data_IF_140697383403
#
_entry.id   IF_140697383403
#
_cell.length_a   1.000
_cell.length_b   1.000
_cell.length_c   1.000
_cell.angle_alpha   90.00
_cell.angle_beta   90.00
_cell.angle_gamma   90.00
#
_symmetry.space_group_name_H-M   'P 1'
#
loop_
_entity.id
_entity.type
_entity.pdbx_description
1 polymer ?
#
# COMPACT_ATOMS: atom_id res chain seq x y z
N UNK A 1 -10.77 7.08 5.22
CA UNK A 1 -10.52 5.39 4.53
C UNK A 1 -10.15 4.91 5.18
N UNK A 2 -10.72 3.21 5.37
CA UNK A 2 -10.34 2.21 6.08
C UNK A 2 -9.31 2.14 6.63
N UNK A 3 -8.78 1.43 7.11
CA UNK A 3 -7.69 0.97 7.98
C UNK A 3 -7.92 -0.60 8.37
N UNK A 4 -7.56 -1.29 7.39
CA UNK A 4 -7.79 -3.04 7.71
C UNK A 4 -6.33 -3.25 8.41
N UNK A 5 -6.55 -4.20 9.51
CA UNK A 5 -5.60 -4.27 10.01
C UNK A 5 -4.12 -5.46 9.12
N UNK A 6 -3.29 -5.27 9.67
CA UNK A 6 -2.24 -5.91 8.55
C UNK A 6 -2.44 -5.68 6.88
N UNK A 7 -2.39 -4.07 7.14
CA UNK A 7 -2.21 -3.61 5.73
C UNK A 7 -1.28 -3.32 5.25
N UNK A 8 -0.40 -3.73 4.99
CA UNK A 8 1.38 -3.42 4.58
C UNK A 8 1.57 -3.06 3.26
N UNK A 9 2.75 -1.97 2.68
CA UNK A 9 2.72 -1.51 1.69
C UNK A 9 4.62 -2.07 1.12
N UNK A 10 5.00 -2.90 1.93
CA UNK A 10 6.48 -3.15 1.50
C UNK A 10 6.69 -4.82 2.32
N UNK A 11 7.35 -5.88 1.46
CA UNK A 11 7.82 -7.62 2.60
C UNK A 11 8.95 -7.79 2.36
N UNK A 12 9.88 -8.56 3.26
CA UNK A 12 11.25 -9.02 3.03
C UNK A 12 10.94 -10.17 1.80
N UNK A 13 12.17 -9.91 1.24
CA UNK A 13 12.28 -11.46 -0.11
C UNK A 13 12.43 -12.72 0.81
N UNK A 14 13.26 -12.73 1.93
CA UNK A 14 13.81 -14.00 2.11
C UNK A 14 13.54 -14.41 3.58
N UNK A 15 12.27 -13.97 4.01
CA UNK A 15 10.90 -14.76 4.91
C UNK A 15 9.79 -14.98 4.08
N UNK A 16 9.90 -14.76 2.84
CA UNK A 16 8.52 -14.75 2.11
C UNK A 16 7.43 -14.18 2.84
N UNK A 17 7.51 -13.17 3.25
CA UNK A 17 7.10 -12.30 4.14
C UNK A 17 5.86 -11.88 3.23
N UNK A 18 5.62 -11.38 2.04
CA UNK A 18 4.27 -11.74 1.14
C UNK A 18 3.15 -12.60 1.41
N UNK A 19 4.10 -13.98 1.14
CA UNK A 19 2.84 -14.78 1.51
C UNK A 19 1.93 -15.25 2.61
N UNK A 20 2.78 -14.79 3.60
CA UNK A 20 2.64 -14.95 5.50
C UNK A 20 2.41 -13.93 5.82
N UNK A 21 1.53 -12.71 4.83
CA UNK A 21 1.35 -11.17 5.13
C UNK A 21 2.07 -10.53 6.58
N UNK A 22 3.14 -10.64 6.58
CA UNK A 22 4.45 -9.80 7.59
C UNK A 22 5.04 -8.78 6.93
N UNK A 23 4.52 -7.88 6.59
CA UNK A 23 5.23 -6.43 6.35
C UNK A 23 4.70 -5.17 7.09
N UNK A 24 5.54 -4.52 6.34
CA UNK A 24 5.36 -2.84 7.09
C UNK A 24 5.46 -1.98 5.91
N UNK A 25 4.15 -1.00 6.86
CA UNK A 25 3.46 0.56 6.11
C UNK A 25 4.39 1.16 6.34
N UNK A 26 5.12 1.50 5.01
CA UNK A 26 5.91 2.54 5.10
C UNK A 26 6.15 3.49 3.94
N UNK A 27 5.00 3.44 2.91
CA UNK A 27 5.06 3.72 2.20
C UNK A 27 3.82 4.99 2.23
N UNK A 28 3.41 6.40 2.45
CA UNK A 28 2.98 7.25 2.47
C UNK A 28 2.29 8.26 1.76
N UNK A 29 0.96 8.51 1.63
CA UNK A 29 0.34 9.53 0.85
C UNK A 29 0.00 10.43 1.83
N UNK A 30 1.28 11.93 2.20
CA UNK A 30 0.55 12.86 3.23
C UNK A 30 0.05 14.16 1.79
N UNK A 31 -1.41 14.30 2.19
CA UNK A 31 -2.32 15.43 1.71
C UNK A 31 -2.07 16.98 2.61
N UNK A 32 -2.23 18.02 1.41
CA UNK A 32 -2.48 19.59 1.88
C UNK A 32 -4.31 19.24 2.47
N UNK A 33 -4.44 20.15 3.55
CA UNK A 33 -5.45 20.37 4.02
C UNK A 33 -6.23 20.73 2.17
N UNK A 34 -6.17 21.68 1.71
CA UNK A 34 -6.50 22.00 0.34
C UNK A 34 -7.21 20.96 -0.34
N UNK A 35 -6.20 19.91 -0.34
CA UNK A 35 -6.83 18.81 -1.09
C UNK A 35 -7.89 17.11 -0.19
N UNK A 36 -7.97 17.64 0.98
CA UNK A 36 -8.56 16.45 1.55
C UNK A 36 -9.83 16.65 1.20
N UNK A 37 -10.42 17.56 0.54
CA UNK A 37 -12.06 17.38 0.24
C UNK A 37 -12.14 16.55 -0.97
N UNK A 38 -11.23 16.50 -2.12
CA UNK A 38 -10.85 15.56 -2.87
C UNK A 38 -10.51 14.21 -3.03
N UNK A 39 -10.13 14.04 -1.85
CA UNK A 39 -9.82 12.92 -1.62
C UNK A 39 -11.23 11.74 -1.11
N UNK A 40 -10.87 10.58 -2.48
CA UNK A 40 -12.12 9.97 -2.46
C UNK A 40 -12.12 8.55 -2.14
N UNK A 41 -10.46 7.95 -2.16
CA UNK A 41 -10.54 6.29 -1.59
C UNK A 41 -8.61 6.25 -1.68
N UNK A 42 -8.37 5.93 -0.35
CA UNK A 42 -6.90 5.38 -0.96
C UNK A 42 -7.03 4.29 -0.12
N UNK A 43 -5.60 3.32 -0.60
CA UNK A 43 -5.70 1.99 -1.25
C UNK A 43 -4.51 1.40 -1.07
N UNK A 44 -4.00 -0.18 -0.81
CA UNK A 44 -2.85 -0.83 -0.79
C UNK A 44 -3.25 -1.28 -2.31
N UNK A 45 -2.75 -1.14 -3.39
CA UNK A 45 -2.77 -2.43 -4.75
C UNK A 45 -1.85 -3.62 -4.17
N UNK A 46 -2.28 -4.73 -4.04
CA UNK A 46 -1.01 -5.69 -3.75
C UNK A 46 -1.05 -7.11 -5.65
N UNK A 47 -2.11 -6.18 -6.47
CA UNK A 47 -1.98 -6.55 -7.52
C UNK A 47 -0.44 -6.63 -8.34
N UNK A 48 0.05 -5.55 -8.60
CA UNK A 48 1.87 -5.98 -8.64
C UNK A 48 2.58 -6.46 -8.03
N UNK A 49 2.39 -6.97 -6.66
CA UNK A 49 3.23 -7.61 -5.89
C UNK A 49 2.95 -9.17 -5.71
N UNK A 50 2.06 -9.40 -6.39
CA UNK A 50 2.19 -10.75 -7.18
C UNK A 50 2.55 -11.02 -8.57
N UNK A 51 2.97 -10.51 -9.03
CA UNK A 51 3.61 -10.90 -10.39
C UNK A 51 5.28 -11.14 -10.34
N UNK A 52 5.49 -11.86 -11.91
CA UNK A 52 6.91 -12.63 -11.42
C UNK A 52 7.89 -11.51 -11.13
N UNK A 53 8.85 -11.60 -10.45
CA UNK A 53 9.53 -10.60 -9.91
C UNK A 53 9.84 -9.52 -9.74
N UNK A 54 8.42 -9.20 -8.47
CA UNK A 54 7.99 -7.96 -8.34
C UNK A 54 8.96 -7.25 -7.36
N UNK A 55 8.80 -6.15 -7.49
CA UNK A 55 9.18 -4.91 -6.40
C UNK A 55 8.92 -5.88 -5.43
N UNK A 56 9.71 -5.69 -3.74
CA UNK A 56 9.76 -5.36 -2.75
C UNK A 56 8.30 -4.68 -1.51
N UNK A 57 8.21 -3.73 -2.93
CA UNK A 57 6.97 -2.28 -2.39
C UNK A 57 5.82 -2.76 -3.25
N UNK A 58 4.83 -2.21 -2.93
CA UNK A 58 3.76 -2.54 -3.56
C UNK A 58 3.02 -1.23 -3.44
N UNK A 59 2.15 -0.57 -4.82
CA UNK A 59 1.43 0.82 -4.57
C UNK A 59 0.82 1.27 -3.82
N UNK A 60 0.55 2.34 -2.95
CA UNK A 60 -0.28 3.03 -2.43
C UNK A 60 -0.93 3.86 -3.42
N UNK A 61 -2.28 3.89 -3.37
CA UNK A 61 -2.94 4.67 -4.41
C UNK A 61 -4.03 5.30 -3.59
N UNK A 62 -3.65 6.94 -3.68
CA UNK A 62 -5.31 7.91 -3.48
C UNK A 62 -6.00 8.20 -4.92
N UNK A 63 -7.27 7.67 -4.79
CA UNK A 63 -8.03 8.85 -5.53
C UNK A 63 -8.32 9.98 -5.08
N UNK A 64 -8.45 10.85 -6.81
CA UNK A 64 -9.15 12.19 -6.18
C UNK A 64 -10.38 12.70 -6.94
N UNK A 65 -11.02 13.58 -6.44
CA UNK A 65 -12.06 14.17 -7.74
C UNK A 65 -11.40 14.66 -8.71
#
# INVERSE_FOLDING_TARGET
FEQEESSFSWWDYRMAGFRRNLGLRIDHIMVSDALKASCQRCWIDKGPRKLERPSDHTPVILELT
#
